data_IF_516382605903
#
_entry.id   IF_516382605903
#
_cell.length_a   1.000
_cell.length_b   1.000
_cell.length_c   1.000
_cell.angle_alpha   90.00
_cell.angle_beta   90.00
_cell.angle_gamma   90.00
#
_symmetry.space_group_name_H-M   'P 1'
#
loop_
_entity.id
_entity.type
_entity.pdbx_description
1 polymer ?
#
# COMPACT_ATOMS: atom_id res chain seq x y z
N UNK A 1 7.71 62.59 29.29
CA UNK A 1 8.26 62.20 28.09
C UNK A 1 7.43 60.80 28.08
N UNK A 2 6.21 60.84 26.47
CA UNK A 2 5.58 59.64 26.26
C UNK A 2 6.76 58.85 25.50
N UNK A 3 7.09 57.72 26.43
CA UNK A 3 7.23 56.80 25.41
C UNK A 3 6.58 56.20 24.47
N UNK A 4 6.66 56.24 23.26
CA UNK A 4 5.72 55.38 21.66
C UNK A 4 6.33 53.79 22.08
N UNK A 5 4.99 53.05 21.94
CA UNK A 5 4.80 52.11 22.02
C UNK A 5 4.62 51.24 20.72
N UNK A 6 4.58 51.50 19.64
CA UNK A 6 4.30 51.36 18.63
C UNK A 6 5.07 50.35 17.45
N UNK A 7 6.99 50.44 18.53
CA UNK A 7 8.04 49.15 17.95
C UNK A 7 7.62 48.09 18.37
N UNK A 8 6.75 47.36 19.58
CA UNK A 8 7.22 46.63 19.96
C UNK A 8 6.13 45.74 19.35
N UNK A 9 4.95 46.19 19.17
CA UNK A 9 3.32 45.82 18.44
C UNK A 9 3.91 45.75 16.93
N UNK A 10 4.22 46.57 15.79
CA UNK A 10 4.71 45.57 14.91
C UNK A 10 5.51 44.47 14.64
N UNK A 11 6.54 43.69 15.42
CA UNK A 11 6.98 42.58 15.17
C UNK A 11 6.33 41.85 15.82
N UNK A 12 5.19 41.70 16.82
CA UNK A 12 4.61 40.42 17.33
C UNK A 12 3.49 40.12 16.58
N UNK A 13 3.24 41.00 15.42
CA UNK A 13 2.34 40.71 14.05
C UNK A 13 3.39 40.38 13.04
N UNK A 14 4.43 40.92 12.68
CA UNK A 14 4.77 40.18 11.68
C UNK A 14 5.60 38.47 12.03
N UNK A 15 5.56 38.17 13.70
CA UNK A 15 5.67 36.91 13.57
C UNK A 15 4.86 35.66 13.50
N UNK A 16 3.48 36.39 13.71
CA UNK A 16 2.13 35.74 13.58
C UNK A 16 1.81 35.02 12.25
N UNK A 17 2.53 35.79 11.00
CA UNK A 17 2.41 35.58 9.95
C UNK A 17 3.30 34.42 9.65
N UNK A 18 4.48 34.47 9.72
CA UNK A 18 5.41 33.17 9.87
C UNK A 18 5.19 32.14 10.32
N UNK A 19 4.10 31.86 11.35
CA UNK A 19 4.10 30.93 12.36
C UNK A 19 3.31 29.65 11.59
N UNK A 20 1.89 30.63 10.62
CA UNK A 20 0.70 30.09 9.82
C UNK A 20 0.71 29.62 9.16
N UNK A 21 2.50 29.32 8.04
CA UNK A 21 2.80 28.60 7.06
C UNK A 21 2.77 27.14 7.11
N UNK A 22 3.55 26.88 7.94
CA UNK A 22 3.95 25.35 7.97
C UNK A 22 3.01 24.12 8.37
N UNK A 23 2.01 24.43 8.63
CA UNK A 23 1.00 23.51 9.17
C UNK A 23 0.17 22.78 7.87
N UNK A 24 0.01 23.49 6.78
CA UNK A 24 -0.58 23.42 5.66
C UNK A 24 0.39 22.05 4.72
N UNK A 25 1.71 22.38 4.59
CA UNK A 25 2.30 21.92 3.99
C UNK A 25 2.75 20.23 4.32
N UNK A 26 3.07 19.92 5.52
CA UNK A 26 3.30 19.62 6.15
C UNK A 26 1.94 18.22 6.03
N UNK A 27 0.87 18.87 6.58
CA UNK A 27 -0.07 17.96 6.46
C UNK A 27 -0.54 17.66 4.98
N UNK A 28 -0.35 17.96 3.54
CA UNK A 28 -0.45 17.69 2.40
C UNK A 28 0.63 16.51 2.19
N UNK A 29 2.31 16.69 2.61
CA UNK A 29 3.17 15.86 2.50
C UNK A 29 2.20 14.56 3.28
N UNK A 30 2.24 14.51 4.19
CA UNK A 30 1.89 13.38 4.79
C UNK A 30 0.38 12.68 4.48
N UNK A 31 -0.48 13.49 4.24
CA UNK A 31 -1.66 13.37 2.98
C UNK A 31 -0.98 12.44 1.62
N UNK A 32 0.18 12.83 0.53
CA UNK A 32 0.15 12.11 -0.40
C UNK A 32 0.64 11.04 0.27
N UNK A 33 1.83 10.82 1.17
CA UNK A 33 2.62 9.71 1.32
C UNK A 33 1.73 8.46 1.48
N UNK A 34 0.11 9.04 2.18
CA UNK A 34 -0.51 7.99 2.54
C UNK A 34 -1.34 7.42 1.16
N UNK A 35 -1.92 8.43 0.73
CA UNK A 35 -2.00 8.33 -0.98
C UNK A 35 -0.90 7.60 -1.51
N UNK A 36 -0.07 7.31 -1.34
CA UNK A 36 0.99 6.66 -2.54
C UNK A 36 0.71 4.99 -2.00
N UNK A 37 0.87 5.16 -0.42
CA UNK A 37 1.19 3.69 0.04
C UNK A 37 -0.17 3.20 -0.24
N UNK A 38 -1.27 3.64 -0.33
CA UNK A 38 -2.51 2.67 -0.82
C UNK A 38 -2.50 2.76 -2.07
N UNK A 39 -1.34 2.93 -3.12
CA UNK A 39 -1.85 2.89 -4.39
C UNK A 39 -2.27 4.29 -5.34
N UNK A 40 -2.66 4.49 -4.45
CA UNK A 40 -3.41 5.97 -5.20
C UNK A 40 -2.38 7.23 -5.74
N UNK A 41 -1.28 6.31 -6.56
CA UNK A 41 -0.48 7.34 -7.13
C UNK A 41 -0.97 8.42 -8.03
N UNK A 42 -2.09 8.97 -8.82
CA UNK A 42 -2.26 10.18 -9.65
C UNK A 42 -2.63 10.75 -8.89
N UNK A 43 -3.51 10.72 -7.31
CA UNK A 43 -3.69 11.92 -6.48
C UNK A 43 -2.81 12.21 -5.45
N UNK A 44 -1.56 11.18 -5.28
CA UNK A 44 -0.22 11.28 -4.65
C UNK A 44 0.54 12.27 -5.23
N UNK A 45 0.86 12.02 -7.13
CA UNK A 45 1.54 12.82 -7.77
C UNK A 45 0.68 14.22 -7.80
N UNK A 46 -0.62 14.08 -7.92
CA UNK A 46 -0.81 16.07 -7.32
C UNK A 46 -0.77 16.49 -6.70
N UNK A 47 -0.65 16.05 -5.62
CA UNK A 47 -0.42 16.69 -4.11
C UNK A 47 1.39 16.96 -4.25
N UNK A 48 1.78 15.97 -5.09
CA UNK A 48 3.20 16.58 -4.55
C UNK A 48 3.85 17.31 -5.79
N UNK A 49 3.07 17.60 -7.06
CA UNK A 49 2.88 18.61 -7.88
C UNK A 49 2.93 20.26 -7.08
N UNK A 50 1.48 19.70 -6.51
CA UNK A 50 1.01 20.96 -5.30
C UNK A 50 2.27 22.00 -4.39
N UNK A 51 3.15 20.55 -3.96
CA UNK A 51 3.69 20.53 -2.53
C UNK A 51 4.98 21.63 -3.15
N UNK A 52 5.47 21.14 -5.12
CA UNK A 52 6.70 21.42 -5.71
C UNK A 52 6.33 22.90 -6.01
N UNK A 53 5.34 23.29 -6.33
CA UNK A 53 4.52 24.52 -6.74
C UNK A 53 4.81 25.35 -5.43
N UNK A 54 5.21 25.44 -4.50
CA UNK A 54 4.56 26.26 -3.10
C UNK A 54 6.48 26.67 -3.04
N UNK A 55 7.27 25.96 -3.52
CA UNK A 55 8.94 25.84 -3.37
C UNK A 55 9.38 25.57 -2.41
N UNK A 56 10.69 25.61 -2.36
CA UNK A 56 11.28 25.09 -0.65
C UNK A 56 13.02 24.95 -1.00
N UNK A 57 13.91 24.22 -0.18
CA UNK A 57 15.23 24.41 -0.68
C UNK A 57 15.24 22.90 -1.21
N UNK A 58 16.54 22.88 -1.85
CA UNK A 58 16.97 22.24 -3.12
C UNK A 58 16.98 20.75 -2.89
N UNK A 59 17.06 19.98 -1.59
CA UNK A 59 17.32 19.18 -1.30
C UNK A 59 15.86 18.57 -0.94
N UNK A 60 15.21 19.23 -0.43
CA UNK A 60 13.75 19.08 -0.36
C UNK A 60 13.17 18.69 -1.47
N UNK A 61 13.18 19.72 -2.42
CA UNK A 61 12.73 19.60 -3.78
C UNK A 61 12.91 18.30 -4.73
N UNK A 62 14.58 17.96 -4.74
CA UNK A 62 15.08 17.03 -4.77
C UNK A 62 13.85 15.69 -4.45
N UNK A 63 13.91 15.56 -3.10
CA UNK A 63 13.28 14.79 -2.36
C UNK A 63 11.35 14.27 -3.57
N UNK A 64 10.80 16.00 -2.94
CA UNK A 64 9.65 15.46 -3.78
C UNK A 64 9.53 15.16 -5.22
N UNK A 65 10.70 15.47 -6.17
CA UNK A 65 10.79 15.23 -7.40
C UNK A 65 10.97 13.67 -7.27
N UNK A 66 11.78 13.17 -6.72
CA UNK A 66 11.84 11.41 -6.70
C UNK A 66 10.74 10.52 -6.41
N UNK A 67 9.86 11.50 -5.12
CA UNK A 67 8.46 10.65 -4.93
C UNK A 67 7.75 10.77 -5.57
N UNK A 68 7.40 11.55 -6.48
CA UNK A 68 6.71 11.81 -8.16
C UNK A 68 6.91 10.56 -9.02
N UNK A 69 8.55 10.35 -9.35
CA UNK A 69 9.25 9.36 -9.84
C UNK A 69 8.58 8.20 -9.79
N UNK A 70 8.82 8.05 -8.28
CA UNK A 70 8.75 6.93 -8.02
C UNK A 70 6.68 6.38 -7.94
N UNK A 71 5.92 7.45 -7.73
CA UNK A 71 4.64 7.05 -7.75
C UNK A 71 4.49 6.80 -9.46
N UNK A 72 5.25 7.52 -10.51
CA UNK A 72 4.90 7.37 -11.64
C UNK A 72 5.56 6.09 -12.08
N UNK A 73 6.27 5.40 -11.54
CA UNK A 73 6.76 3.87 -11.85
C UNK A 73 5.83 2.99 -11.47
N UNK A 74 5.35 3.26 -9.90
CA UNK A 74 4.71 2.51 -9.16
C UNK A 74 3.04 2.46 -10.39
N UNK A 75 2.99 3.90 -10.69
CA UNK A 75 1.45 3.42 -11.84
C UNK A 75 1.65 3.11 -12.68
N UNK A 76 2.60 2.93 -13.32
CA UNK A 76 3.44 1.62 -14.82
C UNK A 76 2.91 0.37 -14.31
N UNK A 77 3.83 0.31 -13.15
CA UNK A 77 3.36 -1.51 -12.23
C UNK A 77 2.53 -1.71 -12.34
N UNK A 78 0.99 -0.78 -12.02
CA UNK A 78 -0.03 -0.97 -11.68
C UNK A 78 -0.49 -2.11 -12.68
N UNK A 79 -0.49 -1.89 -14.29
CA UNK A 79 -0.65 -2.57 -15.00
C UNK A 79 -0.84 -4.10 -15.19
N UNK A 80 0.96 -4.42 -14.09
CA UNK A 80 1.02 -5.44 -14.44
C UNK A 80 0.25 -6.11 -13.05
N UNK A 81 -0.12 -5.33 -12.20
CA UNK A 81 -0.10 -5.85 -11.08
C UNK A 81 -2.11 -6.79 -11.15
N UNK A 82 -2.04 -8.20 -11.07
CA UNK A 82 -3.04 -8.96 -11.03
C UNK A 82 -3.66 -8.62 -10.00
N UNK A 83 -5.32 -7.91 -10.59
CA UNK A 83 -6.62 -8.15 -9.54
C UNK A 83 -7.56 -9.43 -9.58
N UNK A 84 -6.83 -10.66 -9.05
CA UNK A 84 -7.73 -11.64 -8.36
C UNK A 84 -9.07 -11.64 -8.77
N UNK A 85 -10.05 -11.96 -9.56
CA UNK A 85 -11.72 -11.71 -9.62
C UNK A 85 -11.74 -13.12 -9.00
N UNK A 86 -12.91 -12.56 -8.29
CA UNK A 86 -13.41 -13.98 -6.99
C UNK A 86 -14.03 -14.76 -7.79
N UNK A 87 -14.28 -15.62 -8.43
CA UNK A 87 -14.96 -16.28 -9.64
C UNK A 87 -16.51 -16.95 -8.78
N UNK A 88 -15.96 -17.50 -7.59
CA UNK A 88 -17.03 -17.82 -7.01
C UNK A 88 -16.53 -17.65 -5.01
N UNK A 89 -17.72 -17.47 -4.12
CA UNK A 89 -17.32 -17.95 -2.70
C UNK A 89 -18.40 -18.84 -2.32
N UNK A 90 -17.50 -19.51 -1.33
CA UNK A 90 -18.70 -20.84 -0.48
C UNK A 90 -18.09 -20.59 0.62
N UNK A 91 -19.16 -21.55 1.49
CA UNK A 91 -18.38 -21.99 2.91
C UNK A 91 -18.27 -23.44 2.80
N UNK A 92 -17.55 -24.23 3.43
CA UNK A 92 -17.58 -25.30 3.45
C UNK A 92 -16.61 -26.04 4.89
N UNK A 93 -16.82 -27.40 5.34
CA UNK A 93 -16.15 -27.46 6.21
C UNK A 93 -14.71 -27.45 5.62
N UNK A 94 -13.29 -27.50 6.51
CA UNK A 94 -11.74 -27.18 5.97
C UNK A 94 -11.97 -28.73 5.64
N UNK A 95 -12.34 -29.93 6.06
CA UNK A 95 -11.97 -31.12 5.96
C UNK A 95 -12.58 -31.33 4.50
N UNK A 96 -13.40 -30.93 4.04
CA UNK A 96 -14.15 -30.89 2.95
C UNK A 96 -13.57 -29.90 1.58
N UNK A 97 -12.70 -28.80 1.63
CA UNK A 97 -12.08 -28.21 1.16
C UNK A 97 -11.82 -28.85 -0.59
N UNK A 98 -10.97 -30.03 -0.08
CA UNK A 98 -10.30 -31.23 -1.30
C UNK A 98 -11.28 -31.28 -2.24
N UNK A 99 -12.44 -31.68 -1.85
CA UNK A 99 -13.54 -32.41 -2.74
C UNK A 99 -14.31 -31.13 -3.02
N UNK A 100 -13.93 -29.67 -2.92
CA UNK A 100 -14.90 -28.50 -3.70
C UNK A 100 -14.44 -28.12 -5.06
N UNK A 101 -13.05 -28.08 -5.14
CA UNK A 101 -12.44 -27.67 -6.52
C UNK A 101 -12.13 -29.08 -7.00
N UNK A 102 -12.76 -28.35 -8.60
CA UNK A 102 -12.77 -29.47 -9.48
C UNK A 102 -11.88 -30.18 -9.88
N UNK A 103 -12.02 -31.22 -9.80
CA UNK A 103 -10.64 -32.38 -10.58
C UNK A 103 -10.10 -32.82 -9.11
N UNK A 104 -10.53 -34.21 -9.34
CA UNK A 104 -10.12 -35.22 -8.00
C UNK A 104 -8.46 -35.64 -8.22
N UNK A 105 -7.79 -34.08 -8.09
CA UNK A 105 -6.25 -34.26 -8.02
C UNK A 105 -6.13 -34.39 -6.55
N UNK A 106 -4.19 -34.71 -6.68
CA UNK A 106 -3.73 -35.14 -5.45
C UNK A 106 -3.07 -33.82 -5.21
N UNK A 107 -4.45 -33.21 -4.07
CA UNK A 107 -4.09 -31.81 -3.33
C UNK A 107 -3.24 -32.59 -2.55
N UNK A 108 -1.59 -31.53 -2.39
CA UNK A 108 -0.23 -31.48 -1.27
C UNK A 108 -0.39 -30.78 -0.58
N UNK A 109 0.01 -31.26 0.79
CA UNK A 109 0.66 -30.35 1.92
C UNK A 109 2.04 -29.80 0.99
N UNK A 110 2.05 -28.57 1.55
CA UNK A 110 3.29 -27.42 1.55
C UNK A 110 4.62 -27.86 2.60
N UNK A 111 5.51 -28.47 1.92
CA UNK A 111 6.76 -28.92 2.98
C UNK A 111 6.70 -27.67 4.22
N UNK A 112 7.44 -28.17 5.35
CA UNK A 112 7.81 -27.11 6.25
C UNK A 112 8.49 -26.07 6.24
N UNK A 113 9.67 -26.73 4.88
CA UNK A 113 10.95 -25.53 5.05
C UNK A 113 10.54 -24.62 3.90
N UNK A 114 9.03 -24.60 2.90
CA UNK A 114 8.72 -23.63 1.75
C UNK A 114 7.39 -22.98 2.41
N UNK A 115 6.51 -23.41 3.86
CA UNK A 115 5.56 -22.70 4.44
C UNK A 115 6.11 -21.89 5.84
N UNK A 116 5.62 -20.38 5.60
CA UNK A 116 6.02 -19.72 6.51
C UNK A 116 5.42 -19.58 8.03
N UNK A 117 4.30 -20.66 8.04
CA UNK A 117 3.82 -20.84 9.06
C UNK A 117 4.15 -21.90 10.10
N UNK A 118 4.83 -21.08 11.24
CA UNK A 118 5.07 -21.30 12.52
C UNK A 118 4.60 -23.30 13.32
N UNK A 119 3.23 -23.29 12.76
CA UNK A 119 2.70 -24.35 13.41
C UNK A 119 2.99 -25.39 11.86
N UNK A 120 3.94 -26.36 12.44
CA UNK A 120 4.19 -27.57 11.46
C UNK A 120 3.42 -28.58 11.25
N UNK A 121 2.15 -28.82 12.43
CA UNK A 121 1.23 -29.82 12.55
C UNK A 121 -0.07 -29.37 11.70
N UNK A 122 -0.29 -28.10 11.19
CA UNK A 122 -1.07 -27.43 10.58
C UNK A 122 -0.34 -26.90 9.27
N UNK A 123 0.10 -27.32 8.34
CA UNK A 123 0.70 -27.26 6.91
C UNK A 123 -0.67 -26.86 6.02
N UNK A 124 -1.56 -25.99 6.29
CA UNK A 124 -3.19 -26.05 6.29
C UNK A 124 -3.28 -25.28 4.93
N UNK A 125 -2.17 -25.36 3.72
CA UNK A 125 -2.10 -24.91 2.73
C UNK A 125 -2.00 -25.81 1.47
N UNK A 126 -2.41 -26.72 1.39
CA UNK A 126 -2.98 -27.84 -0.16
C UNK A 126 -2.36 -26.57 -1.35
N UNK A 127 -1.70 -27.21 -1.73
CA UNK A 127 -1.44 -27.38 -3.26
C UNK A 127 -0.96 -28.31 -4.22
N UNK A 128 -1.22 -27.93 -5.28
CA UNK A 128 -1.53 -29.15 -6.77
C UNK A 128 -0.82 -28.75 -7.85
N UNK A 129 0.02 -29.37 -8.47
CA UNK A 129 0.32 -28.84 -10.09
C UNK A 129 -0.34 -29.73 -10.93
N UNK A 130 -0.68 -28.96 -12.16
CA UNK A 130 -1.29 -29.45 -13.07
C UNK A 130 -1.33 -28.77 -14.43
N UNK A 131 -0.32 -28.94 -15.42
CA UNK A 131 -0.01 -28.90 -16.56
C UNK A 131 1.01 -26.96 -16.49
N UNK A 132 1.40 -27.25 -15.65
CA UNK A 132 2.54 -26.60 -15.69
C UNK A 132 1.75 -25.07 -15.07
N UNK A 133 0.85 -25.20 -14.20
CA UNK A 133 0.36 -24.41 -13.35
C UNK A 133 -0.02 -24.65 -11.85
N UNK A 134 1.02 -24.16 -10.82
CA UNK A 134 0.28 -24.43 -9.36
C UNK A 134 -0.77 -23.53 -9.01
N UNK A 135 -1.27 -24.40 -7.95
CA UNK A 135 -2.35 -24.26 -7.58
C UNK A 135 -1.99 -23.88 -5.80
N UNK A 136 -2.67 -23.22 -5.19
CA UNK A 136 -2.65 -22.81 -3.77
C UNK A 136 -3.22 -22.22 -2.95
N UNK A 137 -3.74 -22.57 -1.77
CA UNK A 137 -4.84 -21.96 -0.81
C UNK A 137 -3.89 -21.08 0.09
N UNK A 138 -4.41 -19.93 0.47
CA UNK A 138 -3.78 -18.70 0.82
C UNK A 138 -5.10 -18.07 1.98
N UNK A 139 -4.66 -18.05 3.33
CA UNK A 139 -5.29 -17.32 4.19
C UNK A 139 -5.94 -15.77 3.83
N UNK A 140 -7.27 -15.44 4.06
CA UNK A 140 -7.71 -14.18 3.76
C UNK A 140 -7.92 -12.97 4.68
N UNK A 141 -8.28 -12.04 4.84
CA UNK A 141 -8.35 -10.84 5.79
C UNK A 141 -9.52 -11.23 6.22
N UNK A 142 -10.50 -11.91 5.83
CA UNK A 142 -11.85 -12.33 6.74
C UNK A 142 -11.80 -13.37 6.76
N UNK A 143 -11.14 -14.29 7.48
CA UNK A 143 -10.74 -15.26 8.38
C UNK A 143 -11.16 -16.51 7.64
N UNK A 144 -11.15 -16.20 6.03
CA UNK A 144 -11.52 -17.23 4.59
C UNK A 144 -10.23 -17.66 3.84
N UNK A 145 -10.57 -18.39 2.87
CA UNK A 145 -9.41 -19.03 2.35
C UNK A 145 -9.66 -18.65 0.63
N UNK A 146 -8.54 -18.23 -0.03
CA UNK A 146 -8.61 -17.84 -1.23
C UNK A 146 -8.06 -19.53 -1.96
N UNK A 147 -7.85 -19.26 -3.37
CA UNK A 147 -7.45 -20.42 -4.33
C UNK A 147 -6.81 -19.93 -5.27
N UNK A 148 -5.30 -19.53 -5.19
CA UNK A 148 -4.87 -18.50 -6.19
C UNK A 148 -3.92 -19.79 -7.44
N UNK A 149 -4.08 -19.14 -8.41
CA UNK A 149 -2.81 -20.03 -9.24
C UNK A 149 -1.68 -19.28 -9.62
N UNK A 150 -0.69 -19.97 -10.21
CA UNK A 150 0.66 -19.81 -10.99
C UNK A 150 0.91 -20.19 -11.65
N UNK A 151 1.71 -19.60 -13.28
CA UNK A 151 2.12 -20.44 -14.03
C UNK A 151 3.84 -20.52 -13.51
N UNK A 152 4.30 -22.06 -14.08
CA UNK A 152 6.26 -22.24 -13.90
C UNK A 152 6.40 -22.17 -15.02
#
# INVERSE_FOLDING_TARGET
MKKSLFLPVIFVFVGLFAAGQTTDDSSKFKRAQLLREGYRFNEAISLYKEILSQGGDSVYLAKINSLITQSENGLNMLQYANRPIVNAKTTIPSKDFYLYYPGSLPWHSIPDSVSGDTNKYVSVNPAFVMEGQIFFSAPNKESGWDIMYTHI
#
